data_IF_390803793037
#
_entry.id   IF_390803793037
#
_cell.length_a   1.000
_cell.length_b   1.000
_cell.length_c   1.000
_cell.angle_alpha   90.00
_cell.angle_beta   90.00
_cell.angle_gamma   90.00
#
_symmetry.space_group_name_H-M   'P 1'
#
loop_
_entity.id
_entity.type
_entity.pdbx_description
1 polymer ?
#
# COMPACT_ATOMS: atom_id res chain seq x y z
N UNK A 1 -7.52 11.86 -21.11
CA UNK A 1 -6.92 10.88 -21.98
C UNK A 1 -5.66 10.65 -21.26
N UNK A 2 -5.58 9.51 -20.74
CA UNK A 2 -4.28 8.92 -19.95
C UNK A 2 -3.16 8.18 -20.88
N UNK A 3 -2.28 9.20 -20.39
CA UNK A 3 -0.82 8.70 -21.14
C UNK A 3 -0.06 7.96 -20.31
N UNK A 4 0.20 6.67 -20.65
CA UNK A 4 1.25 5.18 -20.18
C UNK A 4 2.37 5.54 -20.62
N UNK A 5 3.40 5.81 -19.90
CA UNK A 5 5.10 6.05 -20.51
C UNK A 5 5.43 4.35 -20.31
N UNK A 6 5.74 3.38 -20.81
CA UNK A 6 6.54 2.42 -20.49
C UNK A 6 7.82 1.88 -20.58
N UNK A 7 8.83 1.37 -19.86
CA UNK A 7 10.36 1.11 -19.91
C UNK A 7 11.00 2.39 -20.11
N UNK A 8 10.39 3.38 -18.87
CA UNK A 8 10.96 4.50 -18.18
C UNK A 8 12.30 4.24 -17.13
N UNK A 9 13.60 4.53 -17.69
CA UNK A 9 14.55 4.28 -16.63
C UNK A 9 14.73 5.24 -15.72
N UNK A 10 15.03 4.60 -14.29
CA UNK A 10 15.13 5.72 -13.21
C UNK A 10 16.24 6.77 -13.63
N UNK A 11 16.68 6.90 -14.57
CA UNK A 11 17.92 7.64 -14.58
C UNK A 11 17.21 8.66 -15.58
N UNK A 12 16.62 8.64 -16.28
CA UNK A 12 15.45 9.37 -17.02
C UNK A 12 14.33 10.33 -16.32
N UNK A 13 14.37 9.97 -14.82
CA UNK A 13 13.31 10.49 -14.01
C UNK A 13 13.20 12.60 -14.31
N UNK A 14 14.88 12.82 -13.68
CA UNK A 14 14.90 13.99 -13.45
C UNK A 14 14.58 15.14 -14.76
N UNK A 15 14.89 14.27 -16.24
CA UNK A 15 14.51 14.82 -17.04
C UNK A 15 13.03 14.88 -17.24
N UNK A 16 12.16 13.79 -16.94
CA UNK A 16 10.75 13.57 -17.08
C UNK A 16 9.95 14.89 -16.16
N UNK A 17 10.78 15.07 -14.91
CA UNK A 17 10.34 15.82 -13.59
C UNK A 17 10.36 17.39 -14.54
N UNK A 18 11.56 17.54 -15.41
CA UNK A 18 12.02 18.85 -15.74
C UNK A 18 10.77 19.14 -17.05
N UNK A 19 10.26 18.31 -17.48
CA UNK A 19 9.59 18.26 -18.81
C UNK A 19 8.28 18.60 -18.26
N UNK A 20 7.69 17.96 -17.18
CA UNK A 20 6.30 17.75 -16.71
C UNK A 20 6.15 19.44 -15.96
N UNK A 21 7.18 19.76 -15.01
CA UNK A 21 7.08 20.95 -14.64
C UNK A 21 6.85 22.17 -15.41
N UNK A 22 7.76 21.94 -16.85
CA UNK A 22 7.81 22.77 -18.06
C UNK A 22 6.35 23.15 -18.80
N UNK A 23 5.77 21.93 -18.56
CA UNK A 23 4.33 21.41 -19.17
C UNK A 23 3.04 22.12 -18.25
N UNK A 24 3.10 21.85 -17.02
CA UNK A 24 2.67 22.45 -15.99
C UNK A 24 1.46 21.15 -15.17
N UNK A 25 2.15 19.82 -15.51
CA UNK A 25 1.71 18.66 -14.90
C UNK A 25 2.31 18.04 -14.05
N UNK A 26 2.07 17.52 -13.06
CA UNK A 26 3.05 16.36 -11.66
C UNK A 26 2.95 15.11 -12.38
N UNK A 27 4.11 14.33 -12.35
CA UNK A 27 4.32 13.16 -12.51
C UNK A 27 4.05 12.62 -11.44
N UNK A 28 2.96 12.10 -11.59
CA UNK A 28 2.38 11.04 -9.75
C UNK A 28 3.16 10.00 -10.14
N UNK A 29 3.95 9.18 -9.29
CA UNK A 29 4.44 7.81 -8.90
C UNK A 29 3.34 7.05 -8.77
N UNK A 30 2.27 6.48 -9.02
CA UNK A 30 1.84 5.88 -8.50
C UNK A 30 2.69 4.41 -7.91
N UNK A 31 3.14 4.75 -6.37
CA UNK A 31 3.36 3.53 -5.76
C UNK A 31 2.31 3.11 -5.40
N UNK A 32 2.06 1.78 -5.98
CA UNK A 32 1.11 1.05 -5.27
C UNK A 32 1.68 0.95 -3.92
N UNK A 33 1.36 1.38 -3.15
CA UNK A 33 1.60 0.76 -1.70
C UNK A 33 1.55 -1.04 -1.46
N UNK A 34 2.43 -1.11 -1.24
CA UNK A 34 2.87 -2.41 -1.21
C UNK A 34 2.21 -3.41 -0.28
N UNK A 35 1.23 -2.34 0.59
CA UNK A 35 0.14 -3.20 1.55
C UNK A 35 -1.48 -2.24 1.34
N UNK A 36 -2.11 -3.25 0.95
CA UNK A 36 -4.19 -2.46 0.68
C UNK A 36 -3.74 -1.43 2.46
N UNK A 37 -4.12 -0.13 2.65
CA UNK A 37 -4.55 0.43 3.52
C UNK A 37 -5.46 -0.19 4.62
N UNK A 38 -6.58 -0.87 3.84
CA UNK A 38 -7.68 -1.14 4.90
C UNK A 38 -7.18 -2.85 5.47
N UNK A 39 -6.40 -3.38 4.70
CA UNK A 39 -5.79 -4.76 5.56
C UNK A 39 -5.09 -4.38 6.72
N UNK A 40 -4.28 -2.95 6.41
CA UNK A 40 -3.20 -2.68 7.77
C UNK A 40 -4.01 -2.38 8.81
N UNK A 41 -5.52 -1.71 8.44
CA UNK A 41 -6.10 -1.33 9.79
C UNK A 41 -6.79 -2.52 10.45
N UNK A 42 -6.95 -3.19 9.64
CA UNK A 42 -7.57 -4.66 10.35
C UNK A 42 -6.71 -5.31 10.81
N UNK A 43 -5.16 -5.77 10.77
CA UNK A 43 -4.30 -5.98 11.68
C UNK A 43 -3.59 -5.39 13.04
N UNK A 44 -3.99 -3.76 12.61
CA UNK A 44 -3.76 -2.87 13.87
C UNK A 44 -4.67 -2.80 15.04
N UNK A 45 -6.23 -3.21 14.60
CA UNK A 45 -7.42 -3.28 15.26
C UNK A 45 -7.36 -5.04 15.74
N UNK A 46 -7.04 -5.57 14.98
CA UNK A 46 -6.72 -6.72 15.72
C UNK A 46 -6.27 -7.01 16.56
N UNK A 47 -4.53 -6.40 16.74
CA UNK A 47 -3.67 -6.31 17.68
C UNK A 47 -3.89 -5.91 18.84
N UNK A 48 -4.79 -4.55 19.04
CA UNK A 48 -5.07 -3.92 20.31
C UNK A 48 -6.56 -4.58 20.68
N UNK A 49 -7.08 -5.35 19.95
CA UNK A 49 -8.33 -6.27 20.18
C UNK A 49 -7.67 -7.61 21.26
N UNK A 50 -6.59 -7.90 21.05
CA UNK A 50 -5.60 -9.23 21.42
C UNK A 50 -5.21 -8.32 22.79
N UNK A 51 -4.18 -6.65 22.68
CA UNK A 51 -4.40 -6.52 24.04
C UNK A 51 -5.53 -6.00 24.75
N UNK A 52 -6.37 -5.72 24.53
CA UNK A 52 -7.53 -5.60 25.31
C UNK A 52 -7.93 -6.62 25.47
N UNK A 53 -7.97 -7.75 25.77
CA UNK A 53 -8.25 -9.19 25.79
C UNK A 53 -9.15 -9.93 25.64
N UNK A 54 -10.06 -9.01 24.35
CA UNK A 54 -11.30 -9.66 23.58
C UNK A 54 -11.11 -10.89 22.63
N UNK A 55 -9.62 -11.28 22.97
CA UNK A 55 -9.43 -13.09 22.12
C UNK A 55 -9.61 -13.91 22.98
N UNK A 56 -10.51 -14.93 21.74
CA UNK A 56 -10.78 -15.92 22.83
C UNK A 56 -9.37 -17.30 22.76
N UNK A 57 -8.91 -17.64 23.68
CA UNK A 57 -8.03 -18.93 23.46
C UNK A 57 -9.03 -19.88 23.14
N UNK A 58 -8.81 -20.51 21.90
CA UNK A 58 -9.24 -22.04 21.76
C UNK A 58 -7.83 -23.14 22.07
N UNK A 59 -8.60 -24.23 22.30
CA UNK A 59 -7.88 -25.26 22.44
C UNK A 59 -7.18 -25.77 21.44
N UNK A 60 -6.29 -27.02 20.93
CA UNK A 60 -6.51 -27.22 19.78
C UNK A 60 -7.49 -28.52 19.59
N UNK A 61 -7.83 -29.11 20.53
CA UNK A 61 -9.07 -30.30 20.79
C UNK A 61 -10.33 -29.44 20.22
N UNK A 62 -10.98 -28.46 20.33
CA UNK A 62 -12.14 -27.60 20.33
C UNK A 62 -11.93 -27.38 18.28
N UNK A 63 -11.04 -27.19 17.80
CA UNK A 63 -10.71 -26.82 16.56
C UNK A 63 -11.35 -28.03 15.57
N UNK A 64 -11.35 -29.30 16.04
CA UNK A 64 -11.49 -30.28 15.01
C UNK A 64 -12.94 -31.24 15.98
N UNK A 65 -13.89 -30.80 15.66
CA UNK A 65 -15.27 -31.34 16.04
C UNK A 65 -16.26 -31.82 15.12
#
# INVERSE_FOLDING_TARGET
>A
MDIILKNVKKKDFPVFQSLAKSLGFEIIEDKEKPYNPEFVKEILDAEQSIKDGKGVKIKLEDLWK
#
